data_IF_076274706455
#
_entry.id   IF_076274706455
#
_cell.length_a   1.000
_cell.length_b   1.000
_cell.length_c   1.000
_cell.angle_alpha   90.00
_cell.angle_beta   90.00
_cell.angle_gamma   90.00
#
_symmetry.space_group_name_H-M   'P 1'
#
loop_
_entity.id
_entity.type
_entity.pdbx_description
1 polymer ?
#
# COMPACT_ATOMS: atom_id res chain seq x y z
N UNK A 1 0.03 -19.77 12.80
CA UNK A 1 0.76 -19.18 11.84
C UNK A 1 1.49 -17.96 11.90
N UNK A 2 2.96 -18.28 10.98
CA UNK A 2 3.94 -17.14 11.52
C UNK A 2 3.20 -16.11 10.55
N UNK A 3 3.51 -14.80 11.36
CA UNK A 3 2.93 -13.66 9.73
C UNK A 3 4.61 -13.50 9.83
N UNK A 4 4.51 -13.50 8.29
CA UNK A 4 5.40 -12.80 7.18
C UNK A 4 6.05 -11.22 8.19
N UNK A 5 7.25 -10.58 8.06
CA UNK A 5 8.14 -9.71 8.38
C UNK A 5 7.58 -8.76 7.83
N UNK A 6 7.64 -7.74 8.02
CA UNK A 6 6.94 -6.03 7.42
C UNK A 6 8.56 -6.05 6.82
N UNK A 7 8.14 -5.44 5.44
CA UNK A 7 9.34 -5.33 4.84
C UNK A 7 8.94 -4.22 3.27
N UNK A 8 7.65 -2.94 3.79
CA UNK A 8 7.45 -2.52 2.74
C UNK A 8 6.17 -1.22 3.68
N UNK A 9 6.14 -0.61 3.31
CA UNK A 9 5.19 0.38 3.63
C UNK A 9 4.10 0.63 2.24
N UNK A 10 2.52 0.68 3.11
CA UNK A 10 1.76 0.73 1.82
C UNK A 10 1.12 1.99 2.32
N UNK A 11 0.39 2.43 1.53
CA UNK A 11 -0.44 4.10 1.67
C UNK A 11 -1.62 4.10 1.57
N UNK A 12 -2.26 3.75 2.48
CA UNK A 12 -4.01 3.37 2.74
C UNK A 12 -5.07 3.95 2.33
N UNK A 13 -4.96 5.29 1.72
CA UNK A 13 -5.64 5.93 0.62
C UNK A 13 -4.91 5.83 -0.73
N UNK A 14 -4.36 5.18 -1.15
CA UNK A 14 -2.87 5.37 -2.47
C UNK A 14 -2.06 6.65 -2.49
N UNK A 15 -1.06 6.45 -3.19
CA UNK A 15 0.31 7.39 -3.64
C UNK A 15 -0.51 8.23 -4.78
N UNK A 16 -1.58 8.17 -5.25
CA UNK A 16 -1.64 9.35 -6.43
C UNK A 16 -0.60 9.96 -6.66
N UNK A 17 -0.82 11.32 -7.32
CA UNK A 17 0.75 12.07 -7.76
C UNK A 17 0.90 13.08 -6.19
N UNK A 18 0.90 12.22 -5.09
CA UNK A 18 1.69 12.34 -3.93
C UNK A 18 0.93 13.31 -3.40
N UNK A 19 -0.80 13.04 -2.99
CA UNK A 19 -1.88 13.43 -2.30
C UNK A 19 -1.52 14.13 -0.95
N UNK A 20 -2.38 15.05 -0.60
CA UNK A 20 -2.14 15.82 0.98
C UNK A 20 -1.78 14.77 1.79
N UNK A 21 -2.18 13.60 2.17
CA UNK A 21 -1.87 12.62 3.27
C UNK A 21 -0.65 11.72 2.61
N UNK A 22 0.28 12.03 1.69
CA UNK A 22 1.34 11.38 1.73
C UNK A 22 2.54 11.37 2.59
N UNK A 23 2.72 12.05 3.74
CA UNK A 23 3.38 12.09 5.06
C UNK A 23 2.81 12.21 5.73
N UNK A 24 1.64 11.65 6.07
CA UNK A 24 0.99 11.76 6.99
C UNK A 24 0.89 10.37 7.80
N UNK A 25 1.80 9.88 8.69
CA UNK A 25 2.47 8.48 9.16
C UNK A 25 1.08 7.53 9.67
N UNK A 26 -0.47 8.47 10.11
CA UNK A 26 -1.25 7.77 9.79
C UNK A 26 -2.06 6.91 8.39
N UNK A 27 -1.67 7.05 7.55
CA UNK A 27 -1.89 7.02 6.14
C UNK A 27 -0.95 5.69 5.70
N UNK A 28 0.02 5.44 6.97
CA UNK A 28 1.32 4.16 6.58
C UNK A 28 0.97 3.01 7.04
N UNK A 29 0.96 1.88 6.22
CA UNK A 29 0.67 0.31 6.59
C UNK A 29 2.11 0.39 6.31
N UNK A 30 2.58 -0.79 7.23
CA UNK A 30 3.94 -1.91 7.42
C UNK A 30 3.07 -2.72 6.71
N UNK A 31 3.71 -3.47 5.49
CA UNK A 31 3.58 -4.95 5.25
C UNK A 31 4.44 -5.39 4.86
N UNK A 32 4.02 -6.72 4.41
CA UNK A 32 4.84 -7.66 3.83
C UNK A 32 4.46 -7.55 2.09
N UNK A 33 5.78 -8.30 1.09
CA UNK A 33 6.03 -7.73 -0.64
C UNK A 33 4.44 -8.48 -0.65
N UNK A 34 4.35 -9.93 -0.43
CA UNK A 34 2.72 -10.20 -0.75
C UNK A 34 1.37 -9.85 -0.66
N UNK A 35 1.29 -9.05 0.76
CA UNK A 35 0.61 -8.56 0.99
C UNK A 35 0.19 -6.90 0.56
N UNK A 36 1.44 -6.21 0.11
CA UNK A 36 1.93 -4.79 -0.62
C UNK A 36 1.02 -5.05 -2.00
N UNK A 37 1.82 -6.50 -2.70
CA UNK A 37 1.45 -6.65 -3.77
C UNK A 37 -0.21 -7.22 -4.32
N UNK A 38 -0.91 -7.63 -3.42
CA UNK A 38 -2.57 -7.42 -3.07
C UNK A 38 -3.07 -5.85 -3.36
N UNK A 39 -2.35 -5.17 -2.43
CA UNK A 39 -3.29 -3.84 -2.36
C UNK A 39 -2.75 -3.36 -3.53
N UNK A 40 -1.50 -3.11 -4.24
CA UNK A 40 -1.41 -2.70 -5.40
C UNK A 40 -2.16 -3.13 -6.77
N UNK A 41 -2.31 -4.07 -6.22
CA UNK A 41 -3.76 -5.11 -7.23
C UNK A 41 -4.89 -4.42 -7.48
N UNK A 42 -5.17 -3.77 -6.04
CA UNK A 42 -6.41 -3.43 -6.08
C UNK A 42 -6.83 -1.72 -6.18
N UNK A 43 -5.43 -1.04 -6.02
CA UNK A 43 -5.88 0.26 -6.46
C UNK A 43 -5.60 0.51 -7.77
N UNK A 44 -4.60 0.12 -8.34
CA UNK A 44 -4.35 0.28 -9.87
C UNK A 44 -4.39 -0.72 -10.90
N UNK A 45 -5.86 -1.76 -10.53
CA UNK A 45 -6.28 -3.35 -10.93
C UNK A 45 -5.65 -3.01 -12.52
N UNK A 46 -5.39 -3.99 -12.62
CA UNK A 46 -4.61 -4.30 -14.11
C UNK A 46 -5.83 -4.11 -15.13
N UNK A 47 -5.72 -2.64 -16.16
CA UNK A 47 -7.12 -2.54 -16.55
C UNK A 47 -7.89 -1.42 -15.91
N UNK A 48 -7.82 -0.49 -15.81
CA UNK A 48 -9.11 0.91 -15.63
C UNK A 48 -8.82 1.73 -16.28
N UNK A 49 -9.25 2.50 -17.16
CA UNK A 49 -9.30 3.61 -17.80
C UNK A 49 -9.68 4.94 -17.03
#
# INVERSE_FOLDING_TARGET
>A
MVRNAATETHHIDGLGLAGPRWNDESNWLACCKSCHAVYTGRDFGFGSH
#
